data_IF_657098057820
#
_entry.id   IF_657098057820
#
_cell.length_a   1.000
_cell.length_b   1.000
_cell.length_c   1.000
_cell.angle_alpha   90.00
_cell.angle_beta   90.00
_cell.angle_gamma   90.00
#
_symmetry.space_group_name_H-M   'P 1'
#
loop_
_entity.id
_entity.type
_entity.pdbx_description
1 polymer ?
#
# COMPACT_ATOMS: atom_id res chain seq x y z
N UNK A 1 -5.94 1.11 10.22
CA UNK A 1 -5.06 0.51 11.15
C UNK A 1 -4.67 -0.49 10.73
N UNK A 2 -5.32 -2.01 11.27
CA UNK A 2 -5.83 -3.22 11.46
C UNK A 2 -5.33 -3.44 9.73
N UNK A 3 -4.73 -3.43 8.60
CA UNK A 3 -5.04 -4.08 7.27
C UNK A 3 -3.69 -4.78 7.34
N UNK A 4 -3.92 -6.41 6.88
CA UNK A 4 -3.22 -7.25 6.85
C UNK A 4 -3.34 -7.63 5.17
N UNK A 5 -2.15 -8.36 4.26
CA UNK A 5 -2.58 -9.28 3.43
C UNK A 5 -2.89 -10.52 4.18
N UNK A 6 -4.49 -11.07 3.79
CA UNK A 6 -4.75 -12.22 3.92
C UNK A 6 -4.82 -13.18 2.59
N UNK A 7 -3.85 -14.16 2.65
CA UNK A 7 -3.56 -15.13 1.22
C UNK A 7 -3.95 -14.36 -0.60
N UNK A 8 -3.15 -13.38 0.02
CA UNK A 8 -2.90 -12.00 -1.20
C UNK A 8 -4.07 -11.04 -1.41
N UNK A 9 -4.73 -11.14 -0.36
CA UNK A 9 -6.08 -9.95 -0.43
C UNK A 9 -5.96 -9.14 0.85
N UNK A 10 -6.08 -7.71 0.47
CA UNK A 10 -6.01 -7.13 1.87
C UNK A 10 -7.14 -7.07 2.68
N UNK A 11 -6.99 -7.46 3.93
CA UNK A 11 -8.16 -7.33 4.62
C UNK A 11 -8.43 -6.61 6.30
N UNK A 12 -9.39 -5.92 6.44
CA UNK A 12 -9.34 -5.82 7.98
C UNK A 12 -9.45 -6.12 9.26
N UNK A 13 -8.35 -7.06 9.60
CA UNK A 13 -7.88 -7.85 10.39
C UNK A 13 -8.77 -7.59 12.10
N UNK A 14 -9.04 -6.57 12.51
CA UNK A 14 -10.30 -6.29 13.42
C UNK A 14 -11.75 -6.69 12.81
N UNK A 15 -12.20 -7.33 11.67
CA UNK A 15 -13.33 -7.65 11.33
C UNK A 15 -12.88 -9.18 10.96
N UNK A 16 -11.81 -9.89 11.01
CA UNK A 16 -11.75 -11.06 10.42
C UNK A 16 -11.54 -12.27 12.10
N UNK A 17 -12.33 -13.37 12.03
CA UNK A 17 -11.71 -13.76 12.79
C UNK A 17 -10.73 -14.45 13.02
N UNK A 18 -10.02 -15.31 13.74
CA UNK A 18 -9.28 -16.00 13.61
C UNK A 18 -9.28 -17.29 12.64
N UNK A 19 -10.68 -17.79 13.32
CA UNK A 19 -10.87 -19.29 12.76
C UNK A 19 -10.58 -18.77 10.65
N UNK A 20 -11.37 -17.95 10.31
CA UNK A 20 -10.78 -17.69 9.28
C UNK A 20 -9.72 -17.78 8.73
N UNK A 21 -8.61 -17.50 9.57
CA UNK A 21 -7.03 -17.45 9.27
C UNK A 21 -6.78 -18.82 9.65
N UNK A 22 -6.91 -19.90 9.44
CA UNK A 22 -6.36 -21.46 9.51
C UNK A 22 -6.08 -21.49 8.54
N UNK A 23 -4.74 -21.96 8.44
CA UNK A 23 -4.03 -22.31 7.38
C UNK A 23 -3.57 -21.19 6.22
N UNK A 24 -4.44 -20.08 6.26
CA UNK A 24 -4.08 -19.21 5.45
C UNK A 24 -2.71 -18.18 5.86
N UNK A 25 -1.98 -17.59 4.90
CA UNK A 25 -0.97 -16.94 4.29
C UNK A 25 -1.14 -15.19 5.03
N UNK A 26 -0.65 -14.64 5.81
CA UNK A 26 -0.60 -13.73 6.86
C UNK A 26 0.04 -13.02 6.59
N UNK A 27 0.62 -11.44 5.80
CA UNK A 27 1.77 -10.65 5.99
C UNK A 27 0.87 -9.74 6.55
N UNK A 28 1.63 -9.27 7.51
CA UNK A 28 1.73 -7.44 8.11
C UNK A 28 2.51 -6.65 7.47
N UNK A 29 1.95 -5.36 7.85
CA UNK A 29 2.65 -4.25 6.59
C UNK A 29 4.47 -4.07 7.22
N UNK A 30 4.63 -4.54 8.18
CA UNK A 30 6.28 -5.00 8.51
C UNK A 30 7.34 -6.12 7.78
N UNK A 31 6.14 -7.08 7.63
CA UNK A 31 6.98 -8.58 6.46
C UNK A 31 7.03 -7.83 4.83
N UNK A 32 5.96 -7.10 4.39
CA UNK A 32 5.88 -6.33 3.20
C UNK A 32 7.15 -5.19 3.27
N UNK A 33 7.76 -4.58 4.25
CA UNK A 33 8.67 -3.24 4.48
C UNK A 33 9.92 -4.29 4.18
N UNK A 34 10.27 -5.36 5.06
CA UNK A 34 11.32 -6.38 5.62
C UNK A 34 11.69 -7.39 3.74
N UNK A 35 10.52 -7.63 3.45
CA UNK A 35 10.73 -8.34 1.39
C UNK A 35 10.96 -6.96 0.29
N UNK A 36 10.98 -5.64 1.09
CA UNK A 36 11.14 -4.63 0.04
C UNK A 36 10.01 -4.78 -0.62
N UNK A 37 8.77 -5.31 -0.56
CA UNK A 37 7.93 -5.66 -1.47
C UNK A 37 6.93 -4.29 -1.52
N UNK A 38 6.77 -2.84 -0.90
CA UNK A 38 6.35 -2.10 -0.63
C UNK A 38 7.35 -0.98 -0.80
N UNK A 39 8.78 -0.79 -0.81
CA UNK A 39 9.46 0.01 -1.06
C UNK A 39 9.19 1.40 -1.83
N UNK A 40 8.81 0.99 -2.67
CA UNK A 40 8.71 2.00 -3.94
C UNK A 40 7.60 2.67 -3.50
N UNK A 41 6.34 2.14 -2.62
CA UNK A 41 5.33 2.90 -2.50
C UNK A 41 6.10 4.04 -1.11
N UNK A 42 6.68 3.07 -0.29
CA UNK A 42 7.09 4.07 1.02
C UNK A 42 7.95 4.79 0.31
N UNK A 43 8.99 4.88 -0.76
CA UNK A 43 9.88 6.19 -0.72
C UNK A 43 8.84 7.40 -1.63
N UNK A 44 7.30 6.70 -2.87
CA UNK A 44 6.48 7.62 -2.90
C UNK A 44 5.89 8.26 -2.09
N UNK A 45 5.76 7.50 -0.64
CA UNK A 45 4.55 8.67 0.02
C UNK A 45 5.45 9.28 0.58
N UNK A 46 6.73 9.19 0.75
CA UNK A 46 7.60 10.03 1.53
C UNK A 46 8.21 11.65 0.65
N UNK A 47 8.59 11.23 -0.78
CA UNK A 47 8.80 12.10 -1.49
C UNK A 47 7.59 12.77 -2.02
N UNK A 48 6.34 12.77 -2.12
CA UNK A 48 4.87 13.31 -2.21
C UNK A 48 4.41 14.12 -1.22
N UNK A 49 4.79 13.70 0.08
CA UNK A 49 4.42 14.22 1.04
C UNK A 49 3.10 13.63 1.37
N UNK A 50 2.78 12.82 1.27
CA UNK A 50 1.18 11.46 1.33
C UNK A 50 1.01 10.90 2.62
N UNK A 51 2.08 11.32 3.68
CA UNK A 51 1.86 11.42 4.96
C UNK A 51 1.93 13.06 6.02
N UNK A 52 1.44 12.67 6.98
CA UNK A 52 1.64 13.66 7.89
C UNK A 52 1.85 13.39 9.17
N UNK A 53 0.50 13.09 9.77
CA UNK A 53 0.93 12.36 11.47
C UNK A 53 1.62 10.41 11.08
N UNK A 54 1.30 9.51 10.35
CA UNK A 54 1.78 8.73 9.64
C UNK A 54 0.76 7.47 10.02
N UNK A 55 0.10 7.70 10.83
CA UNK A 55 -1.28 7.11 11.63
C UNK A 55 -2.02 6.04 10.29
N UNK A 56 -2.08 6.58 9.52
CA UNK A 56 -3.13 5.72 8.20
C UNK A 56 -2.05 5.24 7.52
N UNK A 57 -0.88 5.52 7.48
CA UNK A 57 -0.19 5.38 5.95
C UNK A 57 0.31 3.79 6.65
N UNK A 58 0.29 2.76 7.30
CA UNK A 58 0.51 1.07 7.37
C UNK A 58 -0.44 0.33 6.14
N UNK A 59 -1.88 1.27 6.44
CA UNK A 59 -3.14 0.48 5.86
C UNK A 59 -3.44 1.02 4.83
N UNK A 60 -2.89 2.42 4.29
CA UNK A 60 -2.57 2.88 3.17
C UNK A 60 -1.61 2.18 2.00
N UNK A 61 -0.66 1.82 2.81
CA UNK A 61 0.48 1.28 2.26
C UNK A 61 0.22 -0.40 1.82
N UNK A 62 -0.21 -0.93 2.74
CA UNK A 62 -0.71 -2.23 2.80
C UNK A 62 -2.39 -2.32 1.44
N UNK A 63 -3.11 -1.47 1.69
CA UNK A 63 -4.49 -1.14 0.35
C UNK A 63 -3.79 -1.34 -1.04
N UNK A 64 -2.76 -0.22 -1.12
CA UNK A 64 -1.74 0.10 -2.22
C UNK A 64 -0.96 -1.12 -2.63
N UNK A 65 -0.56 -1.84 -2.08
CA UNK A 65 0.18 -3.08 -2.26
C UNK A 65 -0.73 -4.13 -3.07
N UNK A 66 -2.08 -4.00 -2.41
CA UNK A 66 -2.96 -5.07 -2.60
C UNK A 66 -3.53 -4.99 -3.85
N UNK A 67 -3.86 -3.58 -3.91
CA UNK A 67 -4.54 -3.24 -5.49
C UNK A 67 -3.72 -3.18 -6.75
N UNK A 68 -2.57 -2.82 -6.22
CA UNK A 68 -0.84 -2.57 -7.38
C UNK A 68 -0.67 -3.95 -7.96
N UNK A 69 -1.11 -5.34 -6.80
CA UNK A 69 -0.81 -6.48 -7.22
C UNK A 69 -1.60 -7.05 -8.32
N UNK A 70 -3.16 -6.62 -7.85
CA UNK A 70 -4.04 -6.99 -8.87
C UNK A 70 -4.29 -6.35 -9.83
N UNK A 71 -4.51 -5.15 -9.75
CA UNK A 71 -4.08 -4.23 -11.30
C UNK A 71 -2.93 -2.91 -11.52
N UNK A 72 -2.28 -3.31 -12.57
CA UNK A 72 -1.00 -2.87 -12.74
C UNK A 72 -1.01 -1.43 -12.50
N UNK A 73 -2.10 -0.84 -13.40
CA UNK A 73 -2.52 0.66 -14.05
C UNK A 73 -3.82 0.75 -13.51
N UNK A 74 -4.32 1.23 -11.94
CA UNK A 74 -5.25 1.32 -11.40
C UNK A 74 -5.16 3.28 -12.41
N UNK A 75 -6.81 3.39 -12.37
CA UNK A 75 -6.98 5.01 -12.95
C UNK A 75 -6.94 5.30 -11.18
N UNK A 76 -7.10 7.00 -11.30
CA UNK A 76 -7.42 7.62 -10.12
C UNK A 76 -8.51 7.33 -9.10
N UNK A 77 -9.63 6.97 -9.83
CA UNK A 77 -10.82 6.53 -9.55
C UNK A 77 -10.82 5.11 -8.89
N UNK A 78 -10.22 4.39 -9.28
CA UNK A 78 -10.20 2.85 -8.48
C UNK A 78 -9.24 3.03 -7.42
N UNK A 79 -7.95 4.10 -7.44
CA UNK A 79 -7.44 3.97 -6.52
C UNK A 79 -8.01 4.85 -5.28
N UNK A 80 -8.97 5.73 -5.41
CA UNK A 80 -10.16 5.84 -4.56
C UNK A 80 -10.66 5.38 -4.17
N UNK A 81 -11.64 4.50 -4.82
CA UNK A 81 -12.27 3.16 -4.37
C UNK A 81 -11.80 2.36 -3.30
N UNK A 82 -10.38 2.21 -3.79
CA UNK A 82 -9.56 1.19 -3.34
C UNK A 82 -9.11 1.74 -1.86
N UNK A 83 -8.70 3.29 -1.36
CA UNK A 83 -8.58 3.88 -0.29
C UNK A 83 -9.70 4.06 0.68
N UNK A 84 -10.96 3.50 -0.08
CA UNK A 84 -12.36 3.50 1.02
C UNK A 84 -12.45 3.76 2.13
N UNK A 85 -12.17 2.54 2.36
CA UNK A 85 -11.73 1.76 3.95
C UNK A 85 -11.12 1.95 5.15
N UNK A 86 -10.06 3.09 4.19
CA UNK A 86 -9.01 4.03 5.04
C UNK A 86 -9.07 5.17 5.39
N UNK A 87 -9.01 5.79 6.60
CA UNK A 87 -9.08 7.05 6.76
C UNK A 87 -8.35 7.72 7.20
N UNK A 88 -7.71 9.29 6.42
CA UNK A 88 -6.94 9.69 6.59
C UNK A 88 -7.29 10.94 6.69
N UNK A 89 -7.37 11.73 8.32
CA UNK A 89 -7.88 13.05 9.10
C UNK A 89 -6.52 14.16 8.45
N UNK A 90 -5.20 13.84 8.04
CA UNK A 90 -4.75 14.79 7.86
C UNK A 90 -3.97 15.51 6.31
N UNK A 91 -4.29 14.46 5.38
CA UNK A 91 -3.57 14.88 4.04
C UNK A 91 -4.94 15.15 3.03
N UNK A 92 -5.91 14.85 3.56
CA UNK A 92 -6.88 15.17 2.10
C UNK A 92 -6.82 13.81 0.62
N UNK A 93 -6.17 13.23 0.77
CA UNK A 93 -5.96 12.11 0.20
C UNK A 93 -5.00 12.38 -1.53
N UNK A 94 -5.36 13.43 -1.45
CA UNK A 94 -4.95 13.80 -3.21
C UNK A 94 -3.01 12.98 -3.37
N UNK A 95 -2.52 13.77 -2.02
CA UNK A 95 -0.99 12.97 -2.10
C UNK A 95 -0.77 11.71 -1.90
N UNK A 96 -2.21 10.55 -1.49
CA UNK A 96 -1.56 9.58 -0.92
C UNK A 96 -2.04 9.05 -2.90
N UNK A 97 -2.74 9.54 -2.96
CA UNK A 97 -3.84 9.07 -4.57
C UNK A 97 -2.35 9.19 -5.93
N UNK A 98 -1.79 10.10 -5.90
CA UNK A 98 -0.50 10.60 -6.71
C UNK A 98 0.32 10.22 -6.25
N UNK A 99 0.86 9.28 -4.79
CA UNK A 99 1.89 8.10 -4.81
C UNK A 99 1.87 6.64 -5.63
N UNK A 100 0.76 6.81 -5.13
CA UNK A 100 0.15 5.34 -5.90
C UNK A 100 0.06 5.44 -7.67
N UNK A 101 -0.17 6.32 -7.64
CA UNK A 101 -0.13 6.39 -9.44
C UNK A 101 0.94 6.31 -9.71
N UNK A 102 1.72 7.54 -9.43
CA UNK A 102 3.05 7.59 -9.33
C UNK A 102 3.91 5.91 -9.85
N UNK A 103 3.99 4.96 -8.72
CA UNK A 103 4.19 3.61 -8.39
C UNK A 103 4.04 2.96 -9.75
N UNK A 104 2.67 2.83 -9.51
CA UNK A 104 2.37 1.96 -10.68
C UNK A 104 2.74 2.76 -12.09
N UNK A 105 2.79 3.48 -12.44
CA UNK A 105 3.64 4.60 -14.01
C UNK A 105 5.25 3.88 -13.91
N UNK A 106 5.44 3.71 -12.56
CA UNK A 106 7.14 2.83 -12.50
C UNK A 106 7.42 1.93 -12.72
N UNK A 107 6.52 1.01 -12.23
CA UNK A 107 6.27 -0.21 -12.32
C UNK A 107 6.19 -0.69 -13.57
N UNK A 108 4.86 -0.25 -14.18
CA UNK A 108 4.55 -0.93 -15.56
C UNK A 108 5.77 -0.26 -16.70
N UNK A 109 6.33 0.74 -16.35
CA UNK A 109 7.99 0.84 -16.78
C UNK A 109 8.92 -0.37 -16.88
N UNK A 110 8.89 -0.78 -16.04
CA UNK A 110 9.54 -2.17 -15.87
C UNK A 110 10.94 -2.16 -14.45
N UNK A 111 10.41 -0.88 -13.57
CA UNK A 111 11.34 -0.33 -12.16
C UNK A 111 10.11 -1.37 -11.48
N UNK A 112 11.10 -2.25 -10.60
CA UNK A 112 10.85 -3.07 -9.47
C UNK A 112 10.82 -2.29 -7.81
N UNK A 113 10.22 -2.83 -7.16
CA UNK A 113 10.29 -1.99 -5.77
C UNK A 113 11.59 -2.35 -5.19
N UNK A 114 12.25 -3.19 -5.50
CA UNK A 114 13.73 -3.07 -5.03
C UNK A 114 14.40 -2.39 -5.53
N UNK A 115 14.50 -1.87 -7.14
CA UNK A 115 15.21 -0.81 -7.44
C UNK A 115 15.72 0.40 -6.83
N UNK A 116 14.67 0.75 -5.86
CA UNK A 116 14.11 1.83 -5.20
C UNK A 116 15.39 1.67 -3.85
N UNK A 117 15.82 0.67 -3.15
CA UNK A 117 16.73 0.93 -2.29
C UNK A 117 18.08 0.77 -2.61
N UNK A 118 17.97 1.00 -3.79
CA UNK A 118 20.06 1.43 -4.69
C UNK A 118 19.81 2.52 -5.03
N UNK A 119 18.84 3.36 -5.46
CA UNK A 119 19.50 4.88 -5.14
C UNK A 119 19.14 5.36 -3.99
N UNK A 120 20.30 6.51 -4.22
CA UNK A 120 20.08 7.39 -2.42
C UNK A 120 19.41 8.59 -3.03
N UNK A 121 19.01 8.64 -1.44
CA UNK A 121 17.95 9.43 -0.70
C UNK A 121 17.91 10.78 -1.22
#
# INVERSE_FOLDING_TARGET
ACLVMLDGAPVHACLTFAVQAGGAAVETVEGLSESAAIADLQRAFHERNALQCGFCTPGMLVTAHGLLTRKAMPSREEIRDALSGNYCRCTGYEAIVDAIEAVARRRAAGETAATFLEEPA
#
